data_IF_486861038079
#
_entry.id   IF_486861038079
#
_cell.length_a   1.000
_cell.length_b   1.000
_cell.length_c   1.000
_cell.angle_alpha   90.00
_cell.angle_beta   90.00
_cell.angle_gamma   90.00
#
_symmetry.space_group_name_H-M   'P 1'
#
loop_
_entity.id
_entity.type
_entity.pdbx_description
1 polymer ?
#
# COMPACT_ATOMS: atom_id res chain seq x y z
N UNK A 1 11.45 -19.21 -0.92
CA UNK A 1 9.87 -20.03 -1.55
C UNK A 1 8.26 -19.88 -0.28
N UNK A 2 8.74 -20.80 0.94
CA UNK A 2 7.31 -20.48 1.77
C UNK A 2 6.71 -19.20 2.22
N UNK A 3 7.70 -18.33 2.40
CA UNK A 3 7.44 -16.79 2.69
C UNK A 3 6.39 -15.77 1.29
N UNK A 4 6.83 -17.03 -0.24
CA UNK A 4 6.41 -16.57 -1.60
C UNK A 4 4.76 -16.93 -1.39
N UNK A 5 4.60 -18.08 -1.22
CA UNK A 5 3.28 -18.64 -0.52
C UNK A 5 2.33 -18.28 0.35
N UNK A 6 2.91 -17.76 1.25
CA UNK A 6 2.35 -16.71 1.84
C UNK A 6 1.78 -15.73 1.84
N UNK A 7 1.93 -15.10 0.68
CA UNK A 7 1.44 -14.16 -0.15
C UNK A 7 0.35 -14.49 -1.23
N UNK A 8 0.18 -15.83 -1.54
CA UNK A 8 -0.52 -16.42 -2.73
C UNK A 8 -1.87 -17.13 -2.08
N UNK A 9 -1.62 -17.58 -0.80
CA UNK A 9 -2.95 -18.51 -0.58
C UNK A 9 -4.23 -17.61 -0.47
N UNK A 10 -5.26 -17.89 -1.21
CA UNK A 10 -6.58 -17.11 -1.80
C UNK A 10 -7.42 -18.49 -1.56
N UNK A 11 -7.42 -19.47 -0.67
CA UNK A 11 -8.80 -20.76 -0.96
C UNK A 11 -9.09 -20.79 0.75
N UNK A 12 -10.05 -21.18 0.79
CA UNK A 12 -10.57 -21.25 2.29
C UNK A 12 -10.72 -20.52 3.50
N UNK A 13 -10.90 -19.29 3.37
CA UNK A 13 -10.75 -18.18 4.69
C UNK A 13 -10.78 -18.69 6.02
N UNK A 14 -11.40 -19.74 6.53
CA UNK A 14 -11.60 -20.57 7.52
C UNK A 14 -10.60 -21.30 8.10
N UNK A 15 -9.61 -21.57 7.10
CA UNK A 15 -8.02 -22.53 7.74
C UNK A 15 -7.00 -21.56 7.00
N UNK A 16 -7.23 -20.90 5.67
CA UNK A 16 -5.96 -20.17 5.17
C UNK A 16 -5.07 -19.17 6.16
N UNK A 17 -5.88 -18.32 7.27
CA UNK A 17 -5.54 -17.41 8.26
C UNK A 17 -4.49 -17.89 8.94
N UNK A 18 -4.75 -19.73 9.15
CA UNK A 18 -3.25 -20.42 9.72
C UNK A 18 -2.36 -20.55 8.50
N UNK A 19 -2.31 -20.76 7.76
CA UNK A 19 -1.64 -20.82 6.62
C UNK A 19 -0.43 -20.68 6.38
N UNK A 20 -0.82 -19.03 6.02
CA UNK A 20 0.34 -18.10 5.53
C UNK A 20 0.66 -17.40 7.15
N UNK A 21 -0.26 -17.27 8.22
CA UNK A 21 1.06 -17.80 9.39
C UNK A 21 2.26 -18.48 9.80
N UNK A 22 1.14 -20.06 9.31
CA UNK A 22 2.62 -21.48 9.32
C UNK A 22 3.20 -20.91 8.22
N UNK A 23 3.65 -20.12 6.65
CA UNK A 23 4.14 -20.35 6.11
C UNK A 23 5.35 -19.08 6.66
N UNK A 24 5.28 -18.04 7.09
CA UNK A 24 5.28 -17.05 7.60
C UNK A 24 6.64 -17.80 8.93
N UNK A 25 5.69 -18.40 9.95
CA UNK A 25 6.93 -18.79 10.96
C UNK A 25 7.61 -20.18 10.54
N UNK A 26 7.52 -21.05 8.98
CA UNK A 26 8.70 -21.92 9.22
C UNK A 26 9.51 -21.18 7.97
N UNK A 27 9.14 -19.97 7.27
CA UNK A 27 10.39 -19.18 6.90
C UNK A 27 11.49 -18.63 7.90
N UNK A 28 10.42 -17.87 8.91
CA UNK A 28 11.55 -17.18 10.03
C UNK A 28 12.57 -18.38 10.89
N UNK A 29 12.32 -20.03 10.67
CA UNK A 29 12.99 -20.69 11.29
C UNK A 29 14.15 -21.42 10.14
N UNK A 30 13.55 -21.63 8.93
CA UNK A 30 14.21 -21.63 7.93
C UNK A 30 15.75 -20.64 7.75
N UNK A 31 15.50 -19.16 8.18
CA UNK A 31 16.59 -18.35 8.14
C UNK A 31 17.63 -18.35 9.33
N UNK A 32 17.25 -19.24 10.94
CA UNK A 32 18.17 -19.40 11.55
C UNK A 32 19.57 -20.17 10.93
N UNK A 33 19.37 -21.08 9.44
CA UNK A 33 20.30 -22.17 9.47
C UNK A 33 21.39 -21.20 8.42
N UNK A 34 21.14 -20.14 7.99
CA UNK A 34 21.82 -19.57 6.67
C UNK A 34 22.94 -18.82 7.35
N UNK A 35 24.49 -18.92 6.68
CA UNK A 35 25.47 -18.64 6.92
C UNK A 35 25.31 -17.01 5.75
N UNK A 36 26.26 -16.23 7.51
CA UNK A 36 26.24 -14.79 6.26
C UNK A 36 27.50 -14.66 5.66
N UNK A 37 27.12 -15.01 4.55
CA UNK A 37 28.26 -14.73 3.41
C UNK A 37 27.98 -13.75 1.93
N UNK A 38 28.48 -13.09 1.07
CA UNK A 38 27.50 -12.14 0.01
C UNK A 38 27.00 -12.56 -1.02
N UNK A 39 27.33 -13.92 -1.32
CA UNK A 39 25.98 -14.53 -2.24
C UNK A 39 24.98 -14.75 -1.79
N UNK A 40 24.76 -14.55 -0.24
CA UNK A 40 22.99 -14.94 0.74
C UNK A 40 22.96 -13.10 0.54
N UNK A 41 23.62 -12.21 0.49
CA UNK A 41 23.27 -10.98 1.05
C UNK A 41 21.64 -10.15 -0.05
N UNK A 42 21.99 -10.82 -1.42
CA UNK A 42 20.95 -10.81 -2.32
C UNK A 42 19.56 -11.39 -1.88
N UNK A 43 19.83 -12.70 -1.06
CA UNK A 43 18.70 -13.60 -0.93
C UNK A 43 18.26 -12.92 0.32
N UNK A 44 19.37 -12.59 1.15
CA UNK A 44 18.62 -12.08 2.98
C UNK A 44 17.53 -10.46 2.17
N UNK A 45 18.35 -9.79 1.72
CA UNK A 45 17.40 -8.36 1.17
C UNK A 45 15.99 -8.78 0.65
N UNK A 46 16.00 -9.94 -0.33
CA UNK A 46 14.69 -10.59 -0.98
C UNK A 46 13.45 -10.54 0.57
N UNK A 47 14.49 -11.88 1.25
CA UNK A 47 13.65 -12.29 2.53
C UNK A 47 12.66 -11.15 3.49
N UNK A 48 14.26 -10.58 3.60
CA UNK A 48 13.65 -9.24 4.89
C UNK A 48 12.46 -8.39 3.79
N UNK A 49 12.05 -7.85 2.55
CA UNK A 49 12.02 -6.80 1.82
C UNK A 49 10.57 -7.41 1.82
N UNK A 50 10.42 -9.04 1.71
CA UNK A 50 8.76 -9.78 1.52
C UNK A 50 8.30 -9.72 3.20
N UNK A 51 9.32 -9.94 3.94
CA UNK A 51 8.84 -9.66 5.77
C UNK A 51 8.38 -8.20 6.05
N UNK A 52 9.11 -7.33 5.41
CA UNK A 52 8.38 -5.81 5.48
C UNK A 52 6.97 -5.95 4.93
N UNK A 53 6.58 -6.28 3.60
CA UNK A 53 5.47 -6.36 2.90
C UNK A 53 4.64 -7.55 3.93
N UNK A 54 4.57 -8.41 3.94
CA UNK A 54 4.06 -9.12 5.10
C UNK A 54 3.44 -8.40 6.36
N UNK A 55 4.51 -8.21 7.39
CA UNK A 55 4.07 -7.23 8.28
C UNK A 55 3.14 -5.78 8.71
N UNK A 56 3.15 -5.24 7.30
CA UNK A 56 2.55 -3.90 7.04
C UNK A 56 1.09 -4.14 6.57
N UNK A 57 0.66 -5.22 6.26
CA UNK A 57 -0.48 -5.96 6.07
C UNK A 57 -1.23 -6.47 7.23
N UNK A 58 -0.48 -7.37 7.68
CA UNK A 58 -0.31 -8.13 9.44
C UNK A 58 -0.81 -6.71 10.27
N UNK A 59 -0.44 -5.24 9.90
CA UNK A 59 -0.30 -4.08 10.36
C UNK A 59 0.32 -3.69 11.95
N UNK A 60 1.27 -4.48 11.62
CA UNK A 60 2.89 -4.36 12.46
C UNK A 60 3.71 -3.65 12.08
N UNK A 61 3.69 -2.28 12.09
CA UNK A 61 4.43 -1.08 11.34
C UNK A 61 5.44 -0.98 11.68
N UNK A 62 5.64 -1.61 13.19
CA UNK A 62 6.86 -1.53 13.79
C UNK A 62 7.99 -2.54 13.12
N UNK A 63 7.78 -3.86 13.39
CA UNK A 63 8.16 -4.81 12.71
C UNK A 63 8.41 -5.16 11.48
N UNK A 64 7.24 -4.55 10.54
CA UNK A 64 7.34 -3.93 9.23
C UNK A 64 8.53 -3.24 8.82
N UNK A 65 8.76 -1.84 9.87
CA UNK A 65 10.24 -0.88 9.85
C UNK A 65 11.01 -1.59 9.83
N UNK A 66 11.51 -2.54 10.74
CA UNK A 66 12.67 -2.99 11.42
C UNK A 66 12.82 -3.97 9.89
N UNK A 67 11.96 -4.70 9.63
CA UNK A 67 12.07 -5.53 8.36
C UNK A 67 12.46 -5.23 7.41
N UNK A 68 12.10 -3.79 6.67
CA UNK A 68 12.76 -2.88 5.45
C UNK A 68 14.08 -2.27 6.13
N UNK A 69 14.35 -2.17 7.04
CA UNK A 69 16.35 -1.66 7.29
C UNK A 69 16.75 -2.99 7.16
N UNK A 70 16.71 -4.26 7.78
CA UNK A 70 17.41 -5.44 7.56
C UNK A 70 17.23 -5.43 6.02
N UNK A 71 16.55 -5.62 5.10
CA UNK A 71 16.40 -5.69 3.63
C UNK A 71 17.26 -4.38 3.06
N UNK A 72 17.53 -3.43 3.47
CA UNK A 72 17.84 -2.25 2.90
C UNK A 72 19.64 -1.93 3.38
N UNK A 73 20.14 -2.70 4.95
CA UNK A 73 21.60 -2.96 4.99
C UNK A 73 21.77 -4.13 4.03
N UNK A 74 21.54 -6.05 3.97
CA UNK A 74 21.65 -6.27 3.01
C UNK A 74 21.55 -6.24 1.42
N UNK A 75 20.74 -5.14 0.79
CA UNK A 75 21.11 -4.28 -0.26
C UNK A 75 22.60 -3.70 -0.65
N UNK A 76 22.62 -2.49 0.86
CA UNK A 76 24.04 -2.09 0.78
C UNK A 76 25.33 -2.59 1.00
N UNK A 77 25.32 -3.89 1.48
CA UNK A 77 26.09 -5.15 1.81
C UNK A 77 26.38 -5.40 0.89
N UNK A 78 25.83 -5.99 -0.90
CA UNK A 78 25.59 -6.85 -1.55
C UNK A 78 25.98 -5.52 -3.25
N UNK A 79 25.69 -4.11 -2.45
CA UNK A 79 25.99 -2.64 -3.23
C UNK A 79 25.08 -2.85 -4.50
N UNK A 80 23.66 -3.29 -3.97
CA UNK A 80 22.32 -3.39 -4.78
C UNK A 80 22.22 -1.35 -5.20
N UNK A 81 22.68 -0.91 -4.74
CA UNK A 81 22.50 0.68 -4.91
C UNK A 81 23.55 0.95 -5.91
N UNK A 82 24.15 0.65 -6.32
CA UNK A 82 24.97 0.75 -7.58
C UNK A 82 25.37 -0.61 -8.35
N UNK A 83 24.73 0.23 -9.86
CA UNK A 83 24.87 -0.92 -10.87
C UNK A 83 26.02 -1.18 -11.85
N UNK A 84 26.96 0.06 -11.78
CA UNK A 84 28.18 -0.18 -12.06
C UNK A 84 28.90 -1.41 -11.91
N UNK A 85 29.27 -1.95 -10.92
CA UNK A 85 29.45 -2.94 -10.14
C UNK A 85 29.02 -4.40 -10.25
N UNK A 86 27.91 -4.49 -10.94
CA UNK A 86 27.05 -5.29 -11.05
C UNK A 86 28.03 -6.30 -12.36
N UNK A 87 28.82 -7.75 -11.85
CA UNK A 87 29.81 -8.35 -12.70
C UNK A 87 28.70 -9.84 -12.66
N UNK A 88 27.35 -9.60 -13.31
CA UNK A 88 26.38 -10.57 -13.38
C UNK A 88 25.49 -10.38 -15.07
N UNK A 89 25.00 -11.59 -15.20
CA UNK A 89 24.30 -11.40 -16.82
C UNK A 89 22.80 -10.70 -16.90
N UNK A 90 22.40 -10.09 -17.72
CA UNK A 90 21.27 -9.12 -18.28
C UNK A 90 20.09 -9.08 -17.39
N UNK A 91 19.80 -10.51 -17.26
CA UNK A 91 18.60 -10.94 -16.64
C UNK A 91 18.93 -10.55 -15.45
N UNK A 92 19.65 -11.39 -14.47
CA UNK A 92 20.61 -11.15 -13.23
C UNK A 92 20.11 -9.74 -12.58
N UNK A 93 20.89 -9.12 -13.70
CA UNK A 93 20.99 -7.39 -13.80
C UNK A 93 19.28 -6.48 -13.79
N UNK A 94 18.79 -7.07 -14.11
CA UNK A 94 17.18 -6.58 -14.12
C UNK A 94 16.59 -6.89 -12.74
N UNK A 95 16.77 -8.43 -12.43
CA UNK A 95 15.65 -8.92 -11.23
C UNK A 95 16.68 -8.27 -10.25
N UNK A 96 18.04 -7.72 -10.33
CA UNK A 96 18.55 -6.79 -9.15
C UNK A 96 18.09 -5.31 -9.22
N UNK A 97 18.01 -4.68 -10.48
CA UNK A 97 17.14 -3.15 -10.70
C UNK A 97 15.90 -3.28 -10.27
N UNK A 98 14.89 -4.45 -10.18
CA UNK A 98 13.34 -4.56 -9.75
C UNK A 98 13.90 -4.55 -8.22
N UNK A 99 14.51 -5.47 -7.84
CA UNK A 99 14.79 -5.80 -6.31
C UNK A 99 14.82 -4.25 -5.84
N UNK A 100 15.71 -3.60 -6.22
CA UNK A 100 16.72 -2.23 -5.77
C UNK A 100 14.93 -1.66 -5.63
N UNK A 101 14.15 -0.87 -6.88
CA UNK A 101 13.30 0.25 -6.76
C UNK A 101 11.89 -0.73 -5.84
N UNK A 102 11.77 -1.98 -5.84
CA UNK A 102 11.11 -2.17 -5.06
C UNK A 102 11.40 -1.87 -3.32
N UNK A 103 12.33 -2.10 -2.74
CA UNK A 103 12.80 -2.31 -1.73
C UNK A 103 12.99 -0.54 -1.64
N UNK A 104 12.98 0.46 -2.01
CA UNK A 104 12.67 2.12 -2.31
C UNK A 104 11.83 2.55 -2.59
N UNK A 105 10.67 1.43 -3.05
CA UNK A 105 9.16 2.15 -2.52
C UNK A 105 8.43 1.59 -1.41
N UNK A 106 9.15 0.45 -0.86
CA UNK A 106 8.49 -0.30 0.19
C UNK A 106 9.13 0.87 1.37
N UNK A 107 10.37 1.25 1.29
CA UNK A 107 11.22 1.96 2.37
C UNK A 107 10.10 3.39 2.63
N UNK A 108 9.78 3.78 1.44
CA UNK A 108 9.43 5.12 1.24
C UNK A 108 8.10 5.52 1.67
N UNK A 109 7.32 4.24 1.60
CA UNK A 109 6.26 4.02 2.30
C UNK A 109 6.05 3.69 3.56
N UNK A 110 6.56 2.68 3.96
CA UNK A 110 6.68 2.77 5.48
C UNK A 110 7.59 3.59 6.52
N UNK A 111 8.44 4.67 5.85
CA UNK A 111 8.92 6.10 6.19
C UNK A 111 7.75 6.75 6.30
N UNK A 112 6.66 6.96 5.22
CA UNK A 112 5.31 7.64 5.18
C UNK A 112 4.64 6.93 6.35
N UNK A 113 4.13 5.94 6.43
CA UNK A 113 3.17 5.41 7.46
C UNK A 113 3.60 5.77 8.85
N UNK A 114 4.56 5.58 9.27
CA UNK A 114 5.48 5.54 10.25
C UNK A 114 5.63 6.74 10.68
N UNK A 115 5.49 8.10 9.91
CA UNK A 115 6.26 9.84 10.06
C UNK A 115 7.70 9.90 10.27
N UNK A 116 8.24 9.31 9.55
CA UNK A 116 9.75 8.88 9.67
C UNK A 116 10.46 9.69 8.50
N UNK A 117 11.49 10.36 7.95
CA UNK A 117 12.75 10.10 7.09
C UNK A 117 13.00 9.03 6.50
N UNK A 118 12.64 8.85 5.08
CA UNK A 118 13.26 7.62 4.41
C UNK A 118 15.01 7.43 4.94
N UNK A 119 15.51 6.31 5.04
CA UNK A 119 16.72 6.11 4.70
C UNK A 119 17.40 6.15 3.65
N UNK A 120 16.87 6.51 2.45
CA UNK A 120 17.72 6.15 1.39
C UNK A 120 17.75 7.73 0.26
N UNK A 121 19.60 8.46 0.80
CA UNK A 121 19.81 9.23 0.17
C UNK A 121 19.44 9.00 -1.62
N UNK A 122 18.63 9.60 -2.39
CA UNK A 122 18.84 9.58 -4.02
C UNK A 122 20.28 9.66 -4.17
N UNK A 123 21.05 10.45 -3.51
CA UNK A 123 22.73 10.66 -4.04
C UNK A 123 23.50 9.25 -4.24
N UNK A 124 22.97 8.66 -3.33
CA UNK A 124 23.69 7.30 -3.32
C UNK A 124 23.15 6.29 -4.24
N UNK A 125 22.58 6.04 -5.03
CA UNK A 125 21.23 5.50 -5.89
C UNK A 125 22.21 5.72 -7.59
N UNK A 126 23.04 4.77 -7.49
CA UNK A 126 23.62 4.58 -8.80
C UNK A 126 23.02 3.45 -9.63
N UNK A 127 21.50 3.37 -9.75
CA UNK A 127 20.80 2.52 -10.36
C UNK A 127 20.03 3.15 -11.49
N UNK A 128 20.02 2.82 -12.22
CA UNK A 128 19.32 3.11 -13.57
C UNK A 128 17.78 3.02 -14.11
N UNK A 129 16.81 3.75 -14.16
CA UNK A 129 15.70 3.71 -14.26
C UNK A 129 15.42 2.25 -14.94
N UNK A 130 13.87 1.48 -14.32
CA UNK A 130 13.40 0.72 -15.29
C UNK A 130 12.98 0.59 -16.42
N UNK A 131 12.23 1.94 -17.11
CA UNK A 131 12.02 2.18 -18.21
C UNK A 131 12.39 3.98 -18.23
N UNK A 132 13.13 4.20 -19.38
CA UNK A 132 13.45 5.57 -19.49
C UNK A 132 12.68 6.69 -19.34
N UNK A 133 12.91 8.00 -19.19
CA UNK A 133 11.74 8.89 -19.23
C UNK A 133 11.52 9.44 -21.02
N UNK A 134 11.56 9.03 -21.99
CA UNK A 134 11.95 8.54 -23.31
C UNK A 134 10.98 7.58 -23.88
N UNK A 135 11.05 6.29 -23.20
CA UNK A 135 10.20 4.93 -23.32
C UNK A 135 8.45 5.77 -22.57
N UNK A 136 8.96 6.11 -21.25
CA UNK A 136 7.56 6.65 -20.73
C UNK A 136 6.72 7.48 -21.31
N UNK A 137 7.10 8.75 -21.84
CA UNK A 137 6.91 9.85 -22.87
C UNK A 137 6.29 8.77 -24.30
N UNK A 138 6.41 7.93 -24.70
CA UNK A 138 6.02 7.40 -26.00
C UNK A 138 4.92 6.06 -25.65
N UNK A 139 5.46 5.92 -24.00
CA UNK A 139 4.05 5.44 -23.75
C UNK A 139 2.69 5.86 -22.88
N UNK A 140 2.64 7.36 -23.29
CA UNK A 140 1.88 8.31 -22.61
C UNK A 140 0.31 7.65 -23.29
N UNK A 141 0.20 8.10 -24.51
CA UNK A 141 -1.26 8.12 -25.37
C UNK A 141 -1.21 6.90 -26.27
N UNK A 142 -0.69 5.45 -25.36
CA UNK A 142 -0.88 4.27 -26.02
C UNK A 142 -1.38 3.43 -25.17
N UNK A 143 -2.37 2.74 -25.28
CA UNK A 143 -3.12 1.86 -25.23
C UNK A 143 -2.79 0.52 -24.82
N UNK A 144 -1.26 -0.13 -25.83
CA UNK A 144 -0.90 -1.11 -26.04
C UNK A 144 0.34 -0.85 -26.08
N UNK A 145 0.96 -1.73 -25.21
CA UNK A 145 2.40 -1.19 -24.77
C UNK A 145 3.52 -2.01 -25.87
N UNK A 146 4.57 -1.30 -26.50
CA UNK A 146 5.55 -1.50 -26.89
C UNK A 146 6.49 -3.03 -26.76
N UNK A 147 6.55 -3.66 -27.33
CA UNK A 147 7.14 -5.29 -26.88
C UNK A 147 8.60 -5.33 -26.16
N UNK A 148 9.52 -4.52 -26.17
CA UNK A 148 10.23 -4.12 -25.19
C UNK A 148 10.26 -3.53 -23.90
N UNK A 149 8.66 -3.38 -23.93
CA UNK A 149 8.61 -2.77 -22.34
C UNK A 149 7.77 -3.79 -21.72
N UNK A 150 8.05 -3.77 -20.40
CA UNK A 150 7.48 -4.97 -19.75
C UNK A 150 6.29 -3.69 -18.72
N UNK A 151 4.49 -4.40 -18.58
CA UNK A 151 3.94 -3.51 -17.95
C UNK A 151 4.13 -3.93 -16.68
N UNK A 152 5.04 -4.52 -16.16
CA UNK A 152 5.46 -4.71 -14.63
C UNK A 152 6.68 -3.46 -14.43
N UNK A 153 7.64 -3.49 -15.09
CA UNK A 153 8.81 -2.65 -15.11
C UNK A 153 8.26 -1.12 -15.24
N UNK A 154 7.11 -0.81 -16.05
CA UNK A 154 6.19 0.38 -16.15
C UNK A 154 5.29 0.79 -15.00
N UNK A 155 4.79 -0.26 -14.72
CA UNK A 155 4.02 0.07 -12.98
C UNK A 155 5.35 0.01 -11.91
N UNK A 156 6.29 -0.58 -11.81
CA UNK A 156 7.39 -0.10 -10.61
C UNK A 156 8.21 0.99 -10.81
N UNK A 157 8.09 1.42 -11.86
CA UNK A 157 8.63 2.44 -12.69
C UNK A 157 7.73 3.79 -11.82
N UNK A 158 6.40 3.91 -12.12
CA UNK A 158 5.45 4.79 -11.39
C UNK A 158 5.15 4.90 -10.28
N UNK A 159 5.45 3.54 -9.44
CA UNK A 159 5.82 3.58 -8.64
C UNK A 159 7.35 4.37 -7.54
N UNK A 160 8.25 4.13 -8.33
CA UNK A 160 9.39 4.68 -8.21
C UNK A 160 9.59 6.45 -8.22
N UNK A 161 8.84 6.38 -9.26
CA UNK A 161 8.34 8.10 -9.34
C UNK A 161 7.00 8.99 -7.87
N UNK A 162 7.03 7.79 -7.55
CA UNK A 162 5.81 8.48 -6.75
C UNK A 162 6.40 8.22 -5.28
N UNK A 163 7.83 7.47 -5.27
CA UNK A 163 8.44 7.42 -3.90
C UNK A 163 8.70 8.94 -3.85
N UNK A 164 9.95 9.22 -5.57
CA UNK A 164 10.99 9.92 -5.41
C UNK A 164 10.02 11.40 -5.36
N UNK A 165 8.72 11.46 -5.50
CA UNK A 165 7.70 12.63 -5.47
C UNK A 165 7.86 13.08 -3.78
N UNK A 166 7.16 11.85 -3.14
CA UNK A 166 7.06 11.83 -2.00
C UNK A 166 8.18 12.01 -0.91
N UNK A 167 9.39 11.42 -1.56
CA UNK A 167 10.57 12.57 -0.91
C UNK A 167 10.90 13.90 -1.00
N UNK A 168 10.38 14.40 -2.23
CA UNK A 168 10.36 15.85 -2.33
C UNK A 168 8.97 16.46 -1.46
N UNK A 169 8.21 15.98 -1.45
CA UNK A 169 7.09 16.21 -0.17
C UNK A 169 7.62 16.33 1.26
N UNK A 170 8.23 15.39 1.57
CA UNK A 170 8.72 14.88 2.30
C UNK A 170 9.95 16.42 2.91
N UNK A 171 10.85 16.11 2.38
CA UNK A 171 12.05 17.62 2.34
C UNK A 171 11.71 18.85 2.57
N UNK A 172 10.54 19.36 1.82
CA UNK A 172 9.58 20.27 1.89
C UNK A 172 8.72 20.31 3.02
N UNK A 173 7.85 19.40 3.44
CA UNK A 173 6.78 19.86 4.19
C UNK A 173 6.88 19.08 5.70
N UNK A 174 7.50 17.95 5.43
CA UNK A 174 7.50 17.27 6.59
C UNK A 174 8.66 16.98 7.83
N UNK A 175 10.30 17.29 7.01
CA UNK A 175 11.70 17.60 7.57
C UNK A 175 11.52 19.01 8.54
N UNK A 176 11.87 18.25 9.70
CA UNK A 176 12.39 19.28 10.89
C UNK A 176 13.04 20.27 10.33
N UNK A 177 12.65 21.96 10.65
CA UNK A 177 13.22 23.12 10.60
C UNK A 177 12.67 23.32 9.33
N UNK A 178 12.09 22.48 8.50
CA UNK A 178 11.52 23.47 7.55
C UNK A 178 10.43 24.36 7.82
N UNK A 179 9.94 25.52 7.24
CA UNK A 179 9.03 26.71 7.79
C UNK A 179 8.36 27.14 6.58
N UNK A 180 8.49 25.70 5.48
CA UNK A 180 7.67 25.65 4.45
C UNK A 180 6.08 25.19 4.19
N UNK A 181 5.88 24.71 5.29
CA UNK A 181 4.70 24.34 5.77
C UNK A 181 3.52 25.18 5.64
N UNK A 182 3.24 26.35 5.18
CA UNK A 182 2.55 27.96 5.77
C UNK A 182 2.76 28.30 4.07
N UNK A 183 3.54 28.01 3.19
CA UNK A 183 3.57 28.53 2.08
C UNK A 183 2.70 27.91 1.19
N UNK A 184 1.71 29.19 0.39
CA UNK A 184 0.96 28.56 -0.66
C UNK A 184 1.81 28.28 -1.81
N UNK A 185 2.24 29.15 -2.38
CA UNK A 185 3.11 29.25 -3.61
C UNK A 185 3.80 28.09 -3.56
N UNK A 186 4.65 27.30 -2.15
CA UNK A 186 5.18 26.09 -2.29
C UNK A 186 4.37 24.85 -2.53
N UNK A 187 3.01 25.14 -1.67
CA UNK A 187 1.86 24.17 -1.78
C UNK A 187 1.23 24.06 -3.06
N UNK A 188 1.30 25.33 -3.84
CA UNK A 188 0.70 24.89 -5.26
C UNK A 188 1.66 24.61 -5.92
N UNK A 189 3.13 25.16 -6.28
CA UNK A 189 3.95 24.55 -6.91
C UNK A 189 4.38 23.22 -6.92
N UNK A 190 4.25 22.87 -5.57
CA UNK A 190 4.52 21.10 -5.50
C UNK A 190 2.93 20.49 -5.86
N UNK A 191 1.77 20.84 -5.62
CA UNK A 191 0.13 20.65 -6.58
C UNK A 191 0.59 20.48 -7.94
N UNK A 192 1.15 21.58 -8.48
CA UNK A 192 1.25 21.54 -10.03
C UNK A 192 1.72 20.12 -10.35
N UNK A 193 3.70 19.76 -9.54
CA UNK A 193 4.34 18.80 -9.64
C UNK A 193 3.43 17.74 -10.07
N UNK A 194 2.79 17.58 -8.55
CA UNK A 194 1.90 16.25 -8.35
C UNK A 194 1.27 16.16 -9.35
N UNK A 195 0.23 17.31 -10.02
CA UNK A 195 -0.73 17.28 -11.16
C UNK A 195 -0.38 17.15 -12.69
N UNK A 196 0.99 17.37 -12.68
CA UNK A 196 1.47 17.20 -13.97
C UNK A 196 2.30 15.96 -14.43
N UNK A 197 2.98 15.17 -12.99
CA UNK A 197 3.17 13.69 -12.92
C UNK A 197 2.08 12.83 -13.04
N UNK A 198 0.85 12.94 -12.46
CA UNK A 198 -0.62 11.85 -12.64
C UNK A 198 -0.93 12.40 -13.69
N UNK A 199 -0.84 13.44 -15.03
CA UNK A 199 -1.55 13.57 -16.28
C UNK A 199 -0.40 12.40 -17.09
N UNK A 200 0.81 12.46 -16.83
CA UNK A 200 2.02 11.83 -17.64
C UNK A 200 1.39 10.15 -17.29
N UNK A 201 1.15 9.87 -16.57
CA UNK A 201 0.85 8.51 -16.71
C UNK A 201 0.08 7.43 -17.80
N UNK A 202 0.68 6.70 -18.06
CA UNK A 202 0.34 5.93 -19.60
C UNK A 202 -0.88 5.30 -19.32
N UNK A 203 -1.79 5.74 -20.53
CA UNK A 203 -3.51 5.35 -20.67
C UNK A 203 -3.52 3.81 -20.38
N UNK A 204 -2.62 2.96 -20.68
CA UNK A 204 -3.08 1.22 -19.81
C UNK A 204 -3.05 1.77 -18.33
N UNK A 205 -2.48 2.40 -17.73
CA UNK A 205 -2.85 3.05 -16.09
C UNK A 205 -3.54 3.93 -15.72
N UNK A 206 -4.03 4.59 -16.65
CA UNK A 206 -4.87 5.62 -15.99
C UNK A 206 -6.76 5.39 -15.33
N UNK A 207 -6.93 5.73 -14.47
CA UNK A 207 -8.15 4.97 -13.96
C UNK A 207 -9.18 5.72 -14.16
N UNK A 208 -10.36 5.09 -14.58
CA UNK A 208 -11.86 6.08 -14.99
C UNK A 208 -12.45 5.27 -13.70
N UNK A 209 -13.89 6.10 -13.16
CA UNK A 209 -14.81 5.66 -12.76
C UNK A 209 -15.52 4.67 -13.67
N UNK A 210 -16.01 5.08 -15.36
CA UNK A 210 -16.59 4.64 -15.67
C UNK A 210 -16.13 2.74 -15.81
N UNK A 211 -15.14 2.55 -15.28
CA UNK A 211 -14.40 1.06 -15.38
C UNK A 211 -15.65 -0.05 -14.44
N UNK A 212 -15.66 1.14 -12.93
CA UNK A 212 -16.92 0.53 -12.23
C UNK A 212 -18.00 0.42 -12.31
N UNK A 213 -19.05 1.11 -13.47
CA UNK A 213 -19.75 1.15 -13.73
C UNK A 213 -20.19 -0.35 -15.12
N UNK A 214 -19.41 -1.03 -15.57
CA UNK A 214 -19.15 -1.39 -16.35
C UNK A 214 -18.98 -2.91 -15.78
N UNK A 215 -18.95 -3.03 -14.46
CA UNK A 215 -19.10 -4.36 -14.07
C UNK A 215 -20.01 -5.14 -13.52
N UNK A 216 -20.09 -6.58 -13.84
CA UNK A 216 -20.48 -7.47 -13.71
C UNK A 216 -20.52 -7.61 -12.08
N UNK A 217 -21.72 -7.96 -10.84
CA UNK A 217 -21.71 -8.01 -9.47
C UNK A 217 -21.04 -9.56 -9.51
N UNK A 218 -20.18 -9.50 -8.51
CA UNK A 218 -19.50 -11.11 -8.28
C UNK A 218 -18.44 -10.88 -9.98
N UNK A 219 -17.52 -10.50 -10.44
CA UNK A 219 -16.43 -10.72 -11.13
C UNK A 219 -14.97 -11.07 -9.94
N UNK A 220 -13.87 -10.99 -10.91
CA UNK A 220 -12.95 -10.93 -9.96
C UNK A 220 -12.37 -9.88 -10.19
N UNK A 221 -11.77 -9.54 -9.39
CA UNK A 221 -11.24 -7.99 -9.44
C UNK A 221 -9.55 -8.14 -10.17
N UNK A 222 -9.13 -7.63 -11.11
CA UNK A 222 -7.45 -7.98 -12.12
C UNK A 222 -6.95 -6.84 -11.87
N UNK A 223 -5.65 -7.39 -12.06
CA UNK A 223 -4.43 -6.92 -11.43
C UNK A 223 -4.25 -5.41 -11.94
N UNK A 224 -4.31 -5.24 -13.32
CA UNK A 224 -4.62 -4.18 -14.15
C UNK A 224 -5.44 -2.77 -13.55
N UNK A 225 -6.89 -3.46 -13.31
CA UNK A 225 -8.07 -2.25 -12.29
C UNK A 225 -6.78 -2.40 -11.04
N UNK A 226 -6.54 -2.81 -10.86
CA UNK A 226 -6.33 -2.57 -8.91
C UNK A 226 -5.02 -2.05 -9.15
N UNK A 227 -3.98 -1.76 -10.55
CA UNK A 227 -2.58 -1.18 -10.37
C UNK A 227 -3.36 0.33 -11.07
N UNK A 228 -4.55 0.33 -11.57
CA UNK A 228 -4.82 1.50 -11.92
C UNK A 228 -5.52 2.73 -11.06
N UNK A 229 -6.09 2.25 -10.09
CA UNK A 229 -6.72 2.69 -8.74
C UNK A 229 -5.82 2.93 -7.94
N UNK A 230 -4.64 1.84 -7.73
CA UNK A 230 -3.86 2.49 -6.62
C UNK A 230 -2.60 3.71 -6.98
N UNK A 231 -2.49 3.71 -8.22
CA UNK A 231 -1.91 4.47 -9.01
C UNK A 231 -2.47 6.38 -8.81
N UNK A 232 -3.94 6.24 -9.19
CA UNK A 232 -4.71 7.30 -8.69
C UNK A 232 -5.04 7.61 -7.66
N UNK A 233 -5.29 6.85 -6.72
CA UNK A 233 -5.55 7.44 -5.32
C UNK A 233 -4.41 7.52 -4.43
N UNK A 234 -2.82 6.81 -5.07
CA UNK A 234 -1.68 7.66 -4.00
C UNK A 234 -1.34 8.80 -4.60
N UNK A 235 -1.86 9.37 -6.35
CA UNK A 235 -1.51 10.64 -6.45
C UNK A 235 -2.80 11.46 -5.96
N UNK A 236 -3.77 11.33 -5.69
CA UNK A 236 -4.67 12.35 -5.30
C UNK A 236 -4.21 12.41 -3.66
N UNK A 237 -3.95 11.36 -2.76
CA UNK A 237 -3.56 11.38 -1.61
C UNK A 237 -2.41 12.42 -1.27
N UNK A 238 -1.55 12.18 -1.84
CA UNK A 238 -0.82 13.18 -2.15
C UNK A 238 -0.77 14.35 -2.43
N UNK A 239 -2.09 15.14 -3.10
CA UNK A 239 -2.21 16.34 -3.29
C UNK A 239 -3.25 16.67 -1.92
N UNK A 240 -3.90 15.64 -1.60
CA UNK A 240 -4.74 16.05 -0.24
C UNK A 240 -3.61 16.00 0.45
N UNK A 241 -2.20 15.85 0.89
CA UNK A 241 -1.15 15.96 2.07
C UNK A 241 -0.62 16.91 1.51
N UNK A 242 -0.39 17.47 0.38
CA UNK A 242 0.53 19.04 0.25
C UNK A 242 -0.80 19.94 0.65
N UNK A 243 -2.24 19.85 0.23
CA UNK A 243 -2.88 21.00 0.37
C UNK A 243 -4.11 20.90 1.94
N UNK A 244 -4.13 19.94 2.52
CA UNK A 244 -3.95 19.99 4.16
C UNK A 244 -2.97 19.46 4.69
N UNK A 245 -1.55 19.95 5.03
CA UNK A 245 -0.71 19.35 5.66
C UNK A 245 -1.07 19.47 7.29
N UNK A 246 -0.65 17.79 7.83
CA UNK A 246 -0.97 18.45 9.73
C UNK A 246 0.22 19.50 10.07
N UNK A 247 1.32 19.76 9.39
CA UNK A 247 1.77 20.68 10.56
C UNK A 247 1.94 22.02 9.60
N UNK A 248 0.98 22.53 8.94
CA UNK A 248 -0.14 23.93 8.84
C UNK A 248 -0.36 24.58 9.92
N UNK A 249 -0.10 26.00 10.58
CA UNK A 249 -0.62 25.84 11.83
C UNK A 249 -1.88 26.98 11.39
N UNK A 250 -2.00 27.78 9.79
CA UNK A 250 -3.05 28.12 9.52
C UNK A 250 -3.93 28.26 8.83
N UNK A 251 -5.68 28.02 9.18
CA UNK A 251 -6.70 27.19 8.75
C UNK A 251 -6.61 27.72 7.05
N UNK A 252 -7.02 26.68 6.37
CA UNK A 252 -6.54 26.61 4.75
C UNK A 252 -8.04 27.30 4.49
N UNK A 253 -8.08 27.83 3.16
CA UNK A 253 -8.94 28.63 2.74
C UNK A 253 -10.47 28.00 2.14
N UNK A 254 -11.41 28.90 2.99
CA UNK A 254 -12.44 28.34 1.89
C UNK A 254 -12.81 27.45 0.38
N UNK A 255 -11.69 28.11 -0.88
CA UNK A 255 -12.09 27.65 -1.78
C UNK A 255 -11.52 26.11 -1.80
N UNK A 256 -9.61 26.32 -1.59
CA UNK A 256 -8.79 24.90 -0.99
C UNK A 256 -9.63 23.87 -0.13
N UNK A 257 -10.09 24.29 0.59
CA UNK A 257 -11.23 23.22 1.98
C UNK A 257 -12.12 22.47 0.67
N UNK A 258 -12.94 23.09 0.09
CA UNK A 258 -13.67 22.84 -1.03
C UNK A 258 -13.61 21.69 -2.02
N UNK A 259 -12.41 22.14 -2.85
CA UNK A 259 -11.34 21.58 -3.31
C UNK A 259 -10.99 19.91 -2.93
N UNK A 260 -10.35 20.08 -1.25
CA UNK A 260 -10.20 18.79 -0.67
C UNK A 260 -11.08 18.14 -0.62
N UNK A 261 -12.42 18.43 -0.10
CA UNK A 261 -13.47 17.78 0.46
C UNK A 261 -13.95 17.19 -1.11
N UNK A 262 -13.95 17.49 -2.09
CA UNK A 262 -13.79 17.07 -3.33
C UNK A 262 -13.61 15.82 -3.88
N UNK A 263 -12.32 16.14 -4.04
CA UNK A 263 -10.95 14.83 -3.91
C UNK A 263 -11.40 14.05 -2.82
N UNK A 264 -11.60 14.17 -1.76
CA UNK A 264 -11.52 13.16 -0.40
C UNK A 264 -12.76 12.53 -0.93
N UNK A 265 -14.17 13.19 -1.08
CA UNK A 265 -15.22 12.82 -0.96
C UNK A 265 -14.92 11.34 -2.59
N UNK A 266 -14.72 11.93 -3.54
CA UNK A 266 -14.06 11.36 -5.04
C UNK A 266 -13.50 10.13 -4.58
N UNK A 267 -12.41 10.09 -4.06
CA UNK A 267 -11.80 8.87 -3.29
C UNK A 267 -12.58 8.02 -2.59
N UNK A 268 -13.32 8.51 -1.59
CA UNK A 268 -14.15 7.36 -0.81
C UNK A 268 -15.19 6.75 -1.55
N UNK A 269 -15.30 7.32 -2.29
CA UNK A 269 -17.17 7.03 -3.46
C UNK A 269 -16.19 5.99 -4.63
N UNK A 270 -15.44 6.13 -4.87
CA UNK A 270 -14.52 5.26 -5.72
C UNK A 270 -14.28 3.55 -4.71
N UNK A 271 -13.30 3.64 -3.72
CA UNK A 271 -13.17 2.72 -2.64
C UNK A 271 -14.68 2.32 -1.97
N UNK A 272 -15.58 2.79 -1.55
CA UNK A 272 -16.96 2.60 -1.45
C UNK A 272 -17.61 1.56 -2.51
N UNK A 273 -17.91 2.42 -3.92
CA UNK A 273 -18.07 1.51 -5.09
C UNK A 273 -17.47 -0.11 -4.96
N UNK A 274 -15.85 0.02 -4.79
CA UNK A 274 -15.09 -0.84 -5.06
C UNK A 274 -15.57 -2.05 -4.26
N UNK A 275 -15.60 -2.01 -3.06
CA UNK A 275 -16.06 -2.68 -2.21
C UNK A 275 -17.27 -3.42 -2.15
N UNK A 276 -18.59 -2.58 -2.90
CA UNK A 276 -19.41 -3.40 -3.25
C UNK A 276 -19.80 -3.91 -4.26
N UNK A 277 -18.84 -3.85 -5.35
CA UNK A 277 -18.69 -4.62 -6.72
C UNK A 277 -18.06 -5.86 -6.56
N UNK A 278 -17.05 -5.78 -5.72
CA UNK A 278 -16.77 -7.18 -5.97
C UNK A 278 -16.40 -7.67 -4.75
N UNK A 279 -16.83 -7.95 -3.47
CA UNK A 279 -17.30 -7.89 -2.16
C UNK A 279 -15.95 -8.33 -1.49
N UNK A 280 -15.64 -8.86 0.01
CA UNK A 280 -14.99 -9.75 0.57
C UNK A 280 -15.10 -11.29 0.38
N UNK A 281 -14.02 -11.78 -0.21
CA UNK A 281 -12.55 -12.08 -0.25
C UNK A 281 -11.99 -11.17 -1.53
N UNK A 282 -12.72 -11.17 -2.72
CA UNK A 282 -12.18 -10.65 -3.85
C UNK A 282 -11.27 -9.46 -3.88
N UNK A 283 -11.69 -8.92 -3.03
CA UNK A 283 -10.49 -7.37 -2.66
C UNK A 283 -9.80 -7.69 -1.20
N UNK A 284 -9.73 -8.78 -1.30
CA UNK A 284 -9.38 -8.62 0.53
C UNK A 284 -7.73 -8.65 0.67
N UNK A 285 -6.67 -8.91 -1.11
CA UNK A 285 -5.75 -8.27 -1.45
C UNK A 285 -5.53 -6.39 -1.49
N UNK A 286 -6.32 -6.44 -2.08
CA UNK A 286 -6.42 -4.96 -1.86
C UNK A 286 -6.65 -4.24 -0.24
N UNK A 287 -7.67 -4.98 0.38
CA UNK A 287 -8.05 -4.47 1.51
C UNK A 287 -7.10 -3.81 2.53
N UNK A 288 -6.14 -3.63 2.95
CA UNK A 288 -5.66 -2.87 3.60
C UNK A 288 -5.12 -1.91 3.06
N UNK A 289 -4.49 -1.50 1.77
CA UNK A 289 -4.79 -0.40 1.08
C UNK A 289 -5.39 0.23 1.13
N UNK A 290 -7.05 -0.46 0.61
CA UNK A 290 -8.30 0.54 0.85
C UNK A 290 -8.26 0.61 2.33
N UNK A 291 -8.16 0.26 3.32
CA UNK A 291 -8.41 0.69 4.69
C UNK A 291 -7.25 1.69 4.91
N UNK A 292 -5.72 1.64 4.77
CA UNK A 292 -5.05 3.07 4.84
C UNK A 292 -5.63 3.87 4.09
N UNK A 293 -6.09 4.54 2.89
CA UNK A 293 -6.79 4.99 2.13
C UNK A 293 -7.91 5.92 2.91
N UNK A 294 -9.03 5.25 3.32
CA UNK A 294 -10.02 5.46 3.94
C UNK A 294 -9.71 6.14 5.13
N UNK A 295 -8.12 5.06 5.71
CA UNK A 295 -7.74 6.38 7.07
C UNK A 295 -6.92 7.71 6.97
N UNK A 296 -6.31 7.51 5.78
CA UNK A 296 -5.79 8.69 5.17
C UNK A 296 -6.78 10.15 4.76
N UNK A 297 -7.59 9.23 3.99
CA UNK A 297 -8.87 10.52 3.95
C UNK A 297 -9.51 10.75 4.66
N UNK A 298 -9.60 10.04 5.99
CA UNK A 298 -10.47 10.18 7.52
C UNK A 298 -9.73 11.64 7.97
N UNK A 299 -8.66 12.01 8.63
CA UNK A 299 -8.31 13.20 8.55
C UNK A 299 -8.39 14.20 7.62
N UNK A 300 -8.28 14.26 6.16
CA UNK A 300 -9.01 15.68 4.92
C UNK A 300 -10.13 15.35 5.46
N UNK A 301 -11.05 14.48 5.75
CA UNK A 301 -12.68 14.81 5.71
C UNK A 301 -12.57 15.43 7.53
N UNK A 302 -11.91 15.26 8.13
CA UNK A 302 -11.65 15.98 9.62
C UNK A 302 -11.49 17.58 9.51
N UNK A 303 -10.33 17.30 8.46
CA UNK A 303 -9.97 19.08 8.39
C UNK A 303 -10.93 19.71 7.75
N UNK A 304 -11.82 19.54 7.19
CA UNK A 304 -13.06 20.14 6.19
C UNK A 304 -14.00 20.82 7.61
N UNK A 305 -14.35 19.75 8.28
CA UNK A 305 -15.18 19.64 9.21
C UNK A 305 -14.84 20.60 10.67
N UNK A 306 -13.84 20.57 11.10
CA UNK A 306 -13.15 21.24 11.76
C UNK A 306 -12.70 22.94 11.62
N UNK A 307 -13.13 23.24 10.16
CA UNK A 307 -12.45 24.30 9.51
C UNK A 307 -14.05 25.79 9.58
N UNK A 308 -13.47 26.67 10.41
CA UNK A 308 -14.10 27.39 10.93
C UNK A 308 -14.64 28.67 9.87
N UNK A 309 -14.33 28.52 8.93
CA UNK A 309 -14.97 28.99 7.48
C UNK A 309 -15.73 28.15 6.61
N UNK A 310 -15.64 27.22 6.77
CA UNK A 310 -16.29 25.98 5.94
C UNK A 310 -17.79 25.40 6.47
N UNK A 311 -18.84 26.18 7.05
CA UNK A 311 -19.87 26.04 7.94
C UNK A 311 -21.01 25.45 6.84
N UNK A 312 -20.79 25.90 5.57
CA UNK A 312 -22.06 25.14 4.64
C UNK A 312 -21.52 23.69 4.34
N UNK A 313 -19.89 23.89 4.28
CA UNK A 313 -19.85 22.31 3.74
C UNK A 313 -19.49 21.29 4.84
N UNK A 314 -19.65 21.71 5.98
CA UNK A 314 -20.03 20.58 7.17
C UNK A 314 -20.93 19.39 7.51
N UNK A 315 -22.84 19.70 6.87
CA UNK A 315 -23.08 18.73 6.16
C UNK A 315 -22.72 17.53 5.09
N UNK A 316 -22.31 18.18 3.76
CA UNK A 316 -21.64 17.14 2.96
C UNK A 316 -20.45 16.27 3.55
N UNK A 317 -19.52 17.33 4.34
CA UNK A 317 -18.13 16.62 5.28
C UNK A 317 -18.85 15.35 5.77
N UNK A 318 -19.93 15.65 6.83
CA UNK A 318 -20.45 14.69 7.61
C UNK A 318 -21.12 13.74 6.81
N UNK A 319 -21.76 13.75 5.90
CA UNK A 319 -21.86 12.64 4.61
C UNK A 319 -21.03 11.97 4.15
N UNK A 320 -19.93 12.42 3.92
CA UNK A 320 -18.40 12.09 3.47
C UNK A 320 -18.25 10.91 4.40
N UNK A 321 -17.51 11.28 5.92
CA UNK A 321 -17.10 10.88 7.13
C UNK A 321 -18.05 9.17 7.23
N UNK A 322 -19.69 9.71 7.37
CA UNK A 322 -20.68 8.53 7.46
C UNK A 322 -20.16 7.39 6.78
N UNK A 323 -19.87 7.96 5.01
CA UNK A 323 -19.65 6.52 3.80
C UNK A 323 -18.32 5.91 4.22
N UNK A 324 -17.34 7.20 4.41
CA UNK A 324 -16.09 6.22 4.74
C UNK A 324 -15.80 5.18 6.27
N UNK A 325 -16.91 5.66 7.22
CA UNK A 325 -17.12 4.49 8.66
C UNK A 325 -17.75 3.40 8.17
N UNK A 326 -18.80 3.87 7.19
CA UNK A 326 -19.33 2.67 6.75
C UNK A 326 -19.08 1.57 5.90
N UNK A 327 -17.64 1.96 5.32
CA UNK A 327 -16.98 1.83 4.74
C UNK A 327 -15.64 0.45 5.36
N UNK A 328 -15.15 1.80 6.39
CA UNK A 328 -14.20 0.80 6.99
C UNK A 328 -14.92 -0.25 8.32
N UNK A 329 -16.22 0.18 8.15
CA UNK A 329 -16.77 -1.33 8.86
C UNK A 329 -16.89 -2.98 8.30
N UNK A 330 -17.25 -2.32 6.70
CA UNK A 330 -17.13 -3.45 6.08
C UNK A 330 -15.86 -4.42 5.73
N UNK A 331 -14.83 -3.54 6.07
CA UNK A 331 -13.49 -3.87 6.12
C UNK A 331 -12.96 -4.63 7.39
N UNK A 332 -13.45 -4.38 8.37
CA UNK A 332 -13.01 -4.44 9.82
C UNK A 332 -13.27 -6.04 10.34
N UNK A 333 -13.88 -6.98 9.87
CA UNK A 333 -13.74 -8.50 9.95
C UNK A 333 -12.62 -8.90 9.57
N UNK A 334 -11.73 -8.32 8.70
CA UNK A 334 -10.65 -9.06 7.59
C UNK A 334 -9.30 -8.42 7.80
N UNK A 335 -9.75 -6.83 7.85
CA UNK A 335 -7.92 -5.98 7.92
C UNK A 335 -8.31 -4.91 9.46
N UNK A 336 -7.24 -5.87 10.20
CA UNK A 336 -7.07 -5.24 11.11
C UNK A 336 -6.91 -3.19 11.00
N UNK A 337 -6.23 -2.75 10.18
CA UNK A 337 -6.02 -1.20 9.74
C UNK A 337 -7.73 -0.77 9.82
N UNK A 338 -8.24 -1.37 8.97
CA UNK A 338 -9.96 -1.00 9.41
C UNK A 338 -10.87 -1.21 10.81
N UNK A 339 -10.11 -2.48 11.32
CA UNK A 339 -10.96 -2.69 12.26
C UNK A 339 -10.73 -1.80 13.90
N UNK A 340 -9.13 -1.24 13.81
CA UNK A 340 -8.65 0.28 14.86
C UNK A 340 -9.00 1.46 14.22
N UNK A 341 -9.29 1.54 12.67
CA UNK A 341 -9.62 3.34 12.45
C UNK A 341 -11.02 2.98 12.69
N UNK A 342 -12.31 1.73 12.57
CA UNK A 342 -13.41 2.03 12.98
C UNK A 342 -13.70 2.17 14.49
N UNK A 343 -13.03 1.84 15.26
CA UNK A 343 -13.12 1.73 16.46
C UNK A 343 -12.63 3.05 16.97
N UNK A 344 -11.88 3.60 16.26
CA UNK A 344 -11.89 4.76 17.03
C UNK A 344 -12.51 5.85 16.24
N UNK A 345 -13.28 5.65 14.91
CA UNK A 345 -13.70 7.01 14.22
C UNK A 345 -15.17 7.01 14.48
N UNK A 346 -15.83 5.66 14.69
CA UNK A 346 -17.59 5.05 14.83
C UNK A 346 -18.15 5.85 16.21
N UNK A 347 -17.26 5.65 17.17
CA UNK A 347 -17.87 6.33 18.48
C UNK A 347 -17.39 7.90 18.12
N UNK A 348 -16.81 8.65 17.87
CA UNK A 348 -16.39 9.87 17.38
C UNK A 348 -17.51 10.25 16.58
N UNK A 349 -18.07 9.88 15.48
CA UNK A 349 -19.05 10.16 14.50
C UNK A 349 -20.51 10.04 14.84
N UNK A 350 -20.20 8.77 16.11
CA UNK A 350 -22.07 8.97 16.26
C UNK A 350 -22.24 10.24 17.65
N UNK A 351 -21.57 10.36 18.06
CA UNK A 351 -21.82 11.84 19.03
C UNK A 351 -21.79 12.73 17.94
N UNK A 352 -21.03 13.14 16.90
CA UNK A 352 -20.99 14.48 15.87
C UNK A 352 -22.46 14.38 15.32
N UNK A 353 -22.95 13.29 14.72
CA UNK A 353 -24.33 13.22 14.07
C UNK A 353 -25.02 13.95 15.23
N UNK A 354 -25.36 13.10 16.59
CA UNK A 354 -26.13 13.32 17.02
C UNK A 354 -26.08 14.67 18.04
N UNK A 355 -25.07 15.37 17.89
CA UNK A 355 -25.01 16.91 18.18
C UNK A 355 -25.34 17.53 16.94
N UNK A 356 -25.12 17.00 15.77
CA UNK A 356 -25.45 18.05 14.85
C UNK A 356 -27.35 18.04 14.21
N UNK A 357 -27.73 17.23 14.63
CA UNK A 357 -29.06 16.35 14.67
C UNK A 357 -29.79 17.50 15.80
N UNK A 358 -29.22 17.82 16.94
CA UNK A 358 -29.30 18.45 17.97
C UNK A 358 -29.93 20.09 18.04
N UNK A 359 -28.84 20.34 16.80
CA UNK A 359 -28.92 21.60 16.49
C UNK A 359 -29.93 22.31 15.59
N UNK A 360 -31.16 21.65 15.61
CA UNK A 360 -32.22 22.09 15.05
C UNK A 360 -32.85 23.19 15.79
N UNK A 361 -33.84 24.35 14.99
CA UNK A 361 -34.59 25.14 15.41
C UNK A 361 -35.11 25.55 16.52
N UNK A 362 -34.85 25.52 17.60
CA UNK A 362 -35.75 25.73 18.95
C UNK A 362 -36.00 27.49 18.73
N UNK A 363 -37.79 27.13 18.53
CA UNK A 363 -38.61 27.86 18.15
C UNK A 363 -38.85 28.91 19.66
N UNK A 364 -38.17 29.35 20.28
CA UNK A 364 -38.11 30.17 21.45
C UNK A 364 -38.40 31.72 21.22
N UNK A 365 -40.02 32.32 22.62
CA UNK A 365 -40.60 33.34 21.21
C UNK A 365 -40.21 34.60 21.76
N UNK A 366 -38.59 34.80 21.25
CA UNK A 366 -38.31 36.40 22.29
C UNK A 366 -37.16 36.59 21.24
N UNK A 367 -37.30 38.28 20.71
CA UNK A 367 -36.43 38.78 20.41
C UNK A 367 -34.63 39.00 21.01
N UNK A 368 -34.10 38.51 21.09
CA UNK A 368 -33.03 38.28 20.73
C UNK A 368 -31.87 37.40 20.23
N UNK A 369 -30.89 38.20 19.73
CA UNK A 369 -29.84 37.42 18.72
C UNK A 369 -29.14 36.33 19.02
N UNK A 370 -29.75 35.21 17.88
CA UNK A 370 -28.92 33.74 18.36
C UNK A 370 -27.56 33.40 18.61
N UNK A 371 -26.93 33.66 19.13
CA UNK A 371 -25.80 32.72 19.76
C UNK A 371 -25.99 31.11 19.20
N UNK A 372 -25.30 31.38 19.01
CA UNK A 372 -25.20 29.27 18.37
C UNK A 372 -23.91 28.77 19.23
N UNK A 373 -24.41 28.15 20.66
CA UNK A 373 -23.41 27.55 21.32
C UNK A 373 -22.55 26.08 20.62
N UNK A 374 -21.47 26.89 20.09
CA UNK A 374 -20.68 25.90 19.15
C UNK A 374 -19.91 24.90 20.47
N UNK A 375 -19.51 25.63 21.70
CA UNK A 375 -18.73 24.69 22.93
C UNK A 375 -18.46 23.55 22.62
N UNK A 376 -19.67 22.63 22.54
CA UNK A 376 -19.79 21.13 22.30
C UNK A 376 -18.31 20.28 21.44
N UNK A 377 -18.30 21.00 20.28
CA UNK A 377 -17.42 20.33 19.41
C UNK A 377 -16.57 20.20 19.15
N UNK A 378 -16.04 21.38 19.49
CA UNK A 378 -14.30 21.77 19.27
C UNK A 378 -13.45 21.32 20.13
N UNK A 379 -14.07 21.23 21.80
CA UNK A 379 -13.31 20.19 22.54
C UNK A 379 -12.86 18.67 22.17
N UNK A 380 -14.06 18.05 21.35
CA UNK A 380 -13.61 16.90 20.99
C UNK A 380 -13.43 16.64 19.83
N UNK A 381 -12.94 17.56 18.61
CA UNK A 381 -12.42 17.67 17.86
C UNK A 381 -10.74 17.35 18.08
N UNK A 382 -10.16 18.29 19.01
CA UNK A 382 -9.22 18.64 19.57
C UNK A 382 -8.73 16.76 19.98
N UNK A 383 -9.74 16.25 20.97
CA UNK A 383 -9.70 15.34 21.18
C UNK A 383 -9.32 13.93 20.10
N UNK A 384 -9.77 14.04 19.06
CA UNK A 384 -9.46 13.21 17.35
C UNK A 384 -7.79 13.33 17.36
N UNK A 385 -7.26 14.76 17.22
CA UNK A 385 -6.09 15.24 16.83
C UNK A 385 -5.44 14.69 17.95
N UNK A 386 -5.38 14.50 19.06
CA UNK A 386 -4.29 14.40 20.41
C UNK A 386 -4.48 13.05 20.18
N UNK A 387 -5.54 12.01 19.79
CA UNK A 387 -5.38 10.81 19.97
C UNK A 387 -4.45 10.32 18.63
N UNK A 388 -4.75 10.74 17.62
CA UNK A 388 -3.98 10.88 16.17
C UNK A 388 -2.77 10.89 16.68
N UNK A 389 -1.85 11.55 17.34
CA UNK A 389 -0.55 11.72 18.16
C UNK A 389 -0.05 10.50 18.60
N UNK A 390 -1.54 9.65 19.57
CA UNK A 390 -1.14 9.12 20.33
C UNK A 390 -1.42 7.23 19.96
N UNK A 391 -1.64 7.31 19.21
CA UNK A 391 -1.71 5.39 18.79
C UNK A 391 -0.61 4.68 18.90
N UNK A 392 -0.52 3.77 19.73
CA UNK A 392 0.44 3.14 20.52
C UNK A 392 0.73 1.62 19.07
N UNK A 393 1.70 1.41 18.31
CA UNK A 393 1.83 0.49 17.30
C UNK A 393 1.92 -0.82 17.52
N UNK A 394 1.19 -1.49 18.73
CA UNK A 394 1.91 -2.64 19.34
C UNK A 394 0.26 -3.15 19.61
N UNK A 395 -0.29 -4.41 18.90
CA UNK A 395 -0.90 -5.43 19.57
C UNK A 395 -1.14 -6.34 18.02
N UNK A 396 -1.05 -7.77 18.25
CA UNK A 396 -0.98 -9.04 18.15
C UNK A 396 -2.69 -9.31 18.19
N UNK A 397 -3.03 -10.44 17.46
CA UNK A 397 -2.60 -11.54 16.13
C UNK A 397 -2.96 -11.53 14.99
N UNK A 398 -2.64 -12.04 14.42
CA UNK A 398 -2.55 -12.14 12.44
C UNK A 398 -3.76 -12.91 11.69
N UNK A 399 -4.24 -12.75 10.57
CA UNK A 399 -3.39 -12.35 9.57
C UNK A 399 -4.51 -11.62 8.45
N UNK A 400 -4.65 -11.50 7.25
CA UNK A 400 -4.21 -11.81 5.69
C UNK A 400 -3.33 -10.53 5.64
N UNK A 401 -3.69 -9.88 4.09
CA UNK A 401 -4.25 -10.52 2.81
C UNK A 401 -3.96 -9.49 1.63
N UNK A 402 -3.11 -10.06 0.58
CA UNK A 402 -2.15 -9.48 -0.57
C UNK A 402 -2.54 -9.06 -1.95
N UNK A 403 -2.68 -7.55 -2.29
CA UNK A 403 -2.29 -7.21 -3.72
C UNK A 403 -1.56 -6.40 -4.22
N UNK A 404 -0.51 -6.29 -5.22
CA UNK A 404 0.09 -5.54 -5.39
C UNK A 404 1.54 -5.82 -6.27
N UNK A 405 2.58 -6.94 -5.27
CA UNK A 405 3.79 -7.07 -6.05
C UNK A 405 4.27 -8.54 -7.10
N UNK A 406 2.65 -8.64 -7.56
CA UNK A 406 1.99 -10.12 -8.46
C UNK A 406 3.95 -10.10 -9.02
N UNK A 407 3.83 -10.29 -10.37
CA UNK A 407 5.23 -9.87 -10.80
C UNK A 407 6.68 -10.17 -10.19
N UNK A 408 7.03 -9.47 -9.23
CA UNK A 408 7.89 -9.24 -8.69
C UNK A 408 8.85 -10.17 -8.37
N UNK A 409 8.03 -11.16 -7.60
CA UNK A 409 8.46 -12.39 -7.01
C UNK A 409 8.79 -13.58 -7.93
N UNK A 410 7.74 -13.65 -8.93
CA UNK A 410 7.58 -14.87 -10.28
C UNK A 410 9.47 -14.46 -11.02
N UNK A 411 9.41 -13.07 -11.50
CA UNK A 411 11.03 -12.66 -11.69
C UNK A 411 12.12 -12.51 -10.68
N UNK A 412 12.07 -13.19 -9.75
CA UNK A 412 12.83 -13.76 -8.81
C UNK A 412 13.10 -14.80 -8.71
N UNK A 413 12.37 -16.16 -8.91
CA UNK A 413 12.87 -17.23 -9.04
C UNK A 413 12.25 -18.63 -7.92
N UNK A 414 10.97 -18.83 -8.41
CA UNK A 414 10.43 -19.15 -6.55
C UNK A 414 9.56 -19.80 -6.95
N UNK A 415 9.35 -20.21 -7.98
CA UNK A 415 8.12 -21.24 -8.18
C UNK A 415 8.64 -22.07 -9.73
N UNK A 416 8.19 -22.97 -10.32
CA UNK A 416 8.84 -24.05 -11.23
C UNK A 416 7.35 -24.73 -11.74
N UNK A 417 7.08 -24.55 -12.96
CA UNK A 417 5.39 -24.68 -13.44
C UNK A 417 4.56 -25.79 -14.16
N UNK A 418 5.49 -26.92 -13.32
CA UNK A 418 4.90 -28.58 -14.05
C UNK A 418 4.47 -28.94 -12.46
N UNK A 419 3.69 -29.51 -12.40
CA UNK A 419 3.05 -30.58 -11.79
C UNK A 419 1.76 -30.40 -11.26
N UNK A 420 0.23 -29.77 -12.13
CA UNK A 420 -0.97 -30.55 -11.58
C UNK A 420 -1.22 -31.59 -12.98
N UNK A 421 -1.59 -32.67 -12.19
CA UNK A 421 -1.90 -33.62 -12.01
C UNK A 421 -2.86 -34.32 -11.05
N UNK A 422 -4.38 -34.27 -11.07
CA UNK A 422 -5.09 -35.15 -10.09
C UNK A 422 -4.68 -36.03 -10.17
N UNK A 423 -4.17 -37.43 -9.07
CA UNK A 423 -4.78 -38.69 -9.29
C UNK A 423 -5.51 -39.12 -7.91
N UNK A 424 -7.16 -39.36 -7.48
CA UNK A 424 -7.86 -40.03 -6.69
C UNK A 424 -7.83 -41.00 -5.88
N UNK A 425 -7.74 -41.27 -4.83
CA UNK A 425 -8.18 -42.31 -4.17
C UNK A 425 -8.60 -41.75 -2.45
N UNK A 426 -8.76 -42.46 -1.99
CA UNK A 426 -9.79 -42.63 -0.60
C UNK A 426 -8.88 -42.95 0.59
N UNK A 427 -8.78 -42.05 1.33
CA UNK A 427 -7.59 -42.89 2.63
C UNK A 427 -7.87 -44.26 3.12
N UNK A 428 -6.92 -44.84 3.56
CA UNK A 428 -6.74 -45.80 4.06
C UNK A 428 -5.54 -45.87 5.55
N UNK A 429 -6.25 -46.17 6.86
CA UNK A 429 -5.00 -45.90 7.75
C UNK A 429 -3.98 -47.26 8.13
N UNK A 430 -2.69 -47.13 8.36
CA UNK A 430 -2.30 -48.17 9.43
C UNK A 430 -0.68 -47.44 9.50
N UNK A 431 -0.10 -47.94 10.45
CA UNK A 431 0.75 -47.99 11.43
C UNK A 431 2.47 -48.46 11.10
N UNK A 432 3.22 -47.62 11.18
CA UNK A 432 4.64 -48.54 10.78
C UNK A 432 5.66 -47.58 10.82
N UNK A 433 7.04 -47.97 11.69
CA UNK A 433 8.02 -47.72 11.75
C UNK A 433 8.66 -49.12 11.70
N UNK A 434 9.66 -49.17 10.66
CA UNK A 434 11.08 -49.04 11.36
C UNK A 434 12.04 -48.44 10.14
N UNK A 435 13.27 -48.76 10.62
CA UNK A 435 14.18 -48.75 9.95
C UNK A 435 15.05 -49.10 8.78
N UNK A 436 15.77 -49.31 8.02
CA UNK A 436 17.37 -49.32 7.57
C UNK A 436 18.19 -48.49 7.14
N UNK A 437 19.24 -48.95 7.06
CA UNK A 437 20.15 -48.04 6.42
C UNK A 437 21.45 -48.40 5.18
N UNK A 438 22.53 -48.33 5.11
CA UNK A 438 23.18 -48.00 3.80
C UNK A 438 22.77 -48.21 2.26
N UNK A 439 24.12 -47.62 1.68
CA UNK A 439 24.17 -47.14 0.04
C UNK A 439 25.01 -46.38 -0.29
N UNK A 440 25.92 -46.17 -0.10
CA UNK A 440 27.00 -44.98 -1.19
C UNK A 440 27.38 -45.66 -2.20
N UNK A 441 27.41 -44.80 -3.81
CA UNK A 441 28.01 -45.29 -5.09
C UNK A 441 28.17 -44.14 -5.80
N UNK A 442 29.58 -43.70 -6.69
CA UNK A 442 29.34 -42.86 -7.39
C UNK A 442 28.73 -43.18 -8.72
N UNK A 443 27.97 -41.89 -9.50
CA UNK A 443 28.12 -42.38 -10.61
C UNK A 443 28.36 -40.80 -11.18
N UNK A 444 29.61 -40.46 -12.35
CA UNK A 444 29.66 -38.92 -12.98
C UNK A 444 29.71 -39.04 -14.80
N UNK A 445 28.67 -38.55 -15.03
CA UNK A 445 28.14 -39.00 -16.92
C UNK A 445 27.53 -37.46 -17.39
N UNK A 446 27.63 -36.81 -18.26
CA UNK A 446 27.87 -35.69 -18.64
C UNK A 446 26.15 -35.55 -19.31
N UNK A 447 26.05 -34.07 -18.65
CA UNK A 447 24.75 -33.72 -19.12
C UNK A 447 24.94 -32.73 -20.37
N UNK A 448 25.35 -32.68 -21.10
CA UNK A 448 25.06 -31.64 -22.30
C UNK A 448 23.13 -31.89 -22.75
N UNK A 449 22.93 -30.39 -23.26
CA UNK A 449 21.69 -30.08 -23.72
C UNK A 449 20.20 -30.30 -22.77
N UNK A 450 19.95 -29.38 -21.91
CA UNK A 450 18.40 -29.74 -21.40
C UNK A 450 17.89 -27.83 -21.80
N UNK A 451 17.30 -27.84 -22.27
CA UNK A 451 16.33 -26.63 -22.85
C UNK A 451 15.55 -26.56 -21.74
N UNK A 452 15.14 -25.50 -21.07
CA UNK A 452 13.99 -24.96 -20.25
C UNK A 452 12.96 -24.34 -20.63
N UNK A 453 11.05 -24.67 -20.34
CA UNK A 453 10.62 -23.87 -21.14
C UNK A 453 10.00 -22.94 -20.32
N UNK A 454 8.87 -22.22 -21.01
CA UNK A 454 8.28 -21.01 -20.96
C UNK A 454 7.34 -21.15 -20.15
N UNK A 455 7.22 -20.33 -19.03
CA UNK A 455 6.04 -19.79 -18.17
C UNK A 455 6.45 -18.57 -17.12
N UNK A 456 5.69 -17.64 -17.28
CA UNK A 456 4.24 -17.32 -17.16
C UNK A 456 3.82 -17.83 -15.98
N UNK A 457 3.37 -16.97 -15.16
CA UNK A 457 2.83 -16.55 -13.70
C UNK A 457 2.55 -15.67 -12.98
N UNK A 458 1.13 -15.12 -12.44
CA UNK A 458 0.80 -14.69 -11.84
C UNK A 458 0.84 -14.79 -10.45
N UNK A 459 0.36 -13.57 -9.33
CA UNK A 459 0.03 -13.60 -7.62
C UNK A 459 1.44 -13.78 -7.40
N UNK A 460 1.57 -13.11 -5.61
CA UNK A 460 2.08 -12.08 -4.59
C UNK A 460 1.45 -10.18 -5.18
N UNK A 461 1.88 -9.54 -4.39
CA UNK A 461 2.34 -9.81 -2.82
C UNK A 461 1.54 -8.49 -2.84
#
# INVERSE_FOLDING_TARGET
MSLGRCLQSREDLGRDTSEAASFYHQSMSLMHDVPSIPAHWVGMARFHFLRAIYLMQADDLQAAGQAISASLQYAWQCKLNDQSVWSCKPQESLSRKRLWWAIYCMERRLCQKIGKPSGICDKEVAVDDLVSKEQLMVCQDLDVLPEQISQDDLHLQILVNISRLWGKVWDKFFRAGSHTSDSDEEVDMMSLRISHLHRNVPAIFQWSNSILDNLVEGSELDLHTSRRLVIHVRYTLLRLLVRQNPTRTEPVNLEQARFCHMLVSEVIDTLSKLIAVYSIPRIASLAYFIASALTECSYHVAAVLHNPVCKAERLPALQTMKKLIESLKLLSPSVKAAQRAYSILNPQAMYAFQSSMNCGPTIDGSNTPLQYQEIGAEAYLQSMFESWHGLPLASSNLPQSFEGCSAILNEIGIVSPDNFRFETSSGGAALGLPFSADGAANAATDMDELSFPYLYLPDIG
#
